data_IF_325471302839
#
_entry.id   IF_325471302839
#
_cell.length_a   1.000
_cell.length_b   1.000
_cell.length_c   1.000
_cell.angle_alpha   90.00
_cell.angle_beta   90.00
_cell.angle_gamma   90.00
#
_symmetry.space_group_name_H-M   'P 1'
#
loop_
_entity.id
_entity.type
_entity.pdbx_description
1 polymer ?
#
# COMPACT_ATOMS: atom_id res chain seq x y z
N UNK A 1 -6.88 6.90 -9.67
CA UNK A 1 -7.45 7.45 -8.99
C UNK A 1 -5.93 8.55 -8.53
N UNK A 2 -5.68 9.54 -8.46
CA UNK A 2 -4.37 10.03 -8.64
C UNK A 2 -4.91 10.53 -6.70
N UNK A 3 -3.84 10.41 -5.81
CA UNK A 3 -3.83 9.77 -4.17
C UNK A 3 -3.34 11.53 -3.90
N UNK A 4 -4.51 12.55 -4.07
CA UNK A 4 -4.35 13.92 -4.02
C UNK A 4 -3.65 14.10 -1.92
N UNK A 5 -2.38 14.77 -2.73
CA UNK A 5 -1.43 15.04 -1.25
C UNK A 5 -2.14 16.08 -0.38
N UNK A 6 -2.34 15.58 0.90
CA UNK A 6 -3.13 16.50 1.93
C UNK A 6 -2.24 17.06 2.43
N UNK A 7 -1.34 18.66 2.12
CA UNK A 7 -0.35 19.23 2.69
C UNK A 7 -1.10 20.05 3.66
N UNK A 8 -0.49 19.74 5.26
CA UNK A 8 -1.18 20.98 6.48
C UNK A 8 0.16 21.24 7.33
N UNK A 9 -0.01 22.57 7.78
CA UNK A 9 1.15 23.03 9.16
C UNK A 9 1.26 22.15 10.72
N UNK A 10 1.94 21.76 10.66
CA UNK A 10 1.42 21.08 12.01
C UNK A 10 3.40 21.81 12.72
N UNK A 11 2.72 22.06 14.09
CA UNK A 11 3.91 22.73 14.80
C UNK A 11 4.47 21.57 15.41
N UNK A 12 6.14 21.76 15.58
CA UNK A 12 7.06 21.17 16.48
C UNK A 12 6.94 21.39 17.42
N UNK A 13 6.94 20.44 17.95
CA UNK A 13 7.35 20.51 19.76
C UNK A 13 8.17 20.23 20.63
N UNK A 14 8.99 20.60 22.27
CA UNK A 14 9.98 20.34 22.39
C UNK A 14 9.36 19.01 23.21
N UNK A 15 10.58 18.10 23.40
CA UNK A 15 10.58 16.67 24.36
C UNK A 15 12.23 17.03 24.24
N UNK A 16 12.35 17.16 25.59
CA UNK A 16 13.74 17.17 26.29
C UNK A 16 14.78 17.87 25.57
N UNK A 17 15.79 17.40 25.07
CA UNK A 17 16.91 17.94 24.18
C UNK A 17 16.39 17.55 22.50
N UNK A 18 15.47 17.05 22.49
CA UNK A 18 14.71 16.76 20.92
C UNK A 18 13.31 17.47 20.79
N UNK A 19 13.23 17.38 19.55
CA UNK A 19 11.48 17.62 18.89
C UNK A 19 11.19 16.93 17.89
N UNK A 20 9.82 16.87 18.51
CA UNK A 20 8.89 15.86 17.67
C UNK A 20 7.21 16.95 17.02
N UNK A 21 6.61 16.03 15.99
CA UNK A 21 5.74 16.30 15.41
C UNK A 21 4.22 15.91 16.29
N UNK A 22 2.81 16.55 16.35
CA UNK A 22 1.92 15.71 16.92
C UNK A 22 1.35 15.00 15.53
N UNK A 23 1.20 13.82 15.66
CA UNK A 23 0.82 12.89 14.49
C UNK A 23 -0.36 12.47 15.12
N UNK A 24 -1.86 13.44 14.36
CA UNK A 24 -3.44 12.51 14.59
C UNK A 24 -3.56 11.10 14.83
N UNK A 25 -4.23 10.61 15.89
CA UNK A 25 -4.85 9.45 15.86
C UNK A 25 -5.48 8.85 14.84
N UNK A 26 -6.28 9.31 13.82
CA UNK A 26 -6.33 9.09 12.53
C UNK A 26 -5.77 8.71 11.98
N UNK A 27 -4.63 9.46 11.29
CA UNK A 27 -3.21 8.88 10.59
C UNK A 27 -2.58 7.94 10.77
N UNK A 28 -2.44 7.70 12.57
CA UNK A 28 -1.73 6.62 12.84
C UNK A 28 -2.14 5.43 12.85
N UNK A 29 -3.65 5.09 13.05
CA UNK A 29 -4.34 3.91 12.63
C UNK A 29 -4.56 4.22 10.85
N UNK A 30 -5.18 4.70 10.28
CA UNK A 30 -4.77 4.92 8.70
C UNK A 30 -3.68 3.85 8.03
N UNK A 31 -2.24 4.51 8.67
CA UNK A 31 -1.16 3.77 7.67
C UNK A 31 -0.62 2.76 9.24
N UNK A 32 -1.43 2.39 10.11
CA UNK A 32 -1.16 1.42 11.13
C UNK A 32 0.15 1.69 11.47
N UNK A 33 0.66 2.84 11.89
CA UNK A 33 2.03 3.19 12.93
C UNK A 33 1.64 3.29 14.31
N UNK A 34 2.54 2.18 14.22
CA UNK A 34 2.59 1.34 16.03
C UNK A 34 3.08 1.98 16.69
N UNK A 35 4.57 1.60 17.62
CA UNK A 35 5.12 1.81 18.74
C UNK A 35 6.29 2.27 18.35
N UNK A 36 6.71 1.94 17.15
CA UNK A 36 7.89 2.10 16.26
C UNK A 36 7.83 2.44 15.37
N UNK A 37 8.63 3.28 14.61
CA UNK A 37 8.27 3.54 13.17
C UNK A 37 9.75 3.78 12.50
N UNK A 38 10.11 3.71 11.43
CA UNK A 38 11.38 4.44 10.69
C UNK A 38 10.95 5.30 10.27
N UNK A 39 12.55 5.93 10.28
CA UNK A 39 12.51 7.32 9.84
C UNK A 39 14.07 7.30 8.76
N UNK A 40 13.68 7.23 7.74
CA UNK A 40 14.81 7.73 7.11
C UNK A 40 14.75 8.91 6.37
N UNK A 41 16.33 9.57 6.27
CA UNK A 41 16.42 10.79 5.34
C UNK A 41 16.38 10.28 3.80
N UNK A 42 15.93 11.55 3.30
CA UNK A 42 15.59 11.90 1.85
C UNK A 42 16.36 13.29 1.16
N UNK A 43 16.10 13.79 0.11
CA UNK A 43 16.42 14.39 -0.54
C UNK A 43 15.45 15.46 -0.35
N UNK A 44 14.05 15.15 -0.51
CA UNK A 44 13.13 15.97 0.55
C UNK A 44 12.54 16.20 1.22
N UNK A 45 13.38 15.36 2.54
CA UNK A 45 13.33 15.43 3.74
C UNK A 45 13.05 14.27 4.43
N UNK A 46 12.20 14.12 5.41
CA UNK A 46 11.99 12.93 6.82
C UNK A 46 10.64 12.14 5.66
N UNK A 47 11.29 10.73 5.55
CA UNK A 47 10.21 9.88 5.24
C UNK A 47 9.83 8.58 6.56
N UNK A 48 8.90 8.63 7.56
CA UNK A 48 8.22 8.33 7.99
C UNK A 48 7.11 6.80 7.92
N UNK A 49 7.92 5.60 7.90
CA UNK A 49 7.09 4.47 7.41
C UNK A 49 7.56 2.82 8.36
N UNK A 50 5.99 2.51 8.47
CA UNK A 50 6.24 1.26 9.47
C UNK A 50 7.19 0.23 9.20
N UNK A 51 7.75 -0.01 10.34
CA UNK A 51 9.05 -1.32 10.01
C UNK A 51 8.80 -2.46 9.23
N UNK A 52 7.43 -2.89 9.51
CA UNK A 52 6.62 -4.15 8.67
C UNK A 52 5.54 -3.51 7.75
N UNK A 53 5.45 -3.69 7.18
CA UNK A 53 4.33 -3.29 5.90
C UNK A 53 3.06 -4.21 6.11
N UNK A 54 3.60 -5.38 6.34
CA UNK A 54 2.71 -6.34 6.64
C UNK A 54 2.70 -7.39 5.21
N UNK A 55 3.38 -6.84 4.13
CA UNK A 55 2.82 -7.45 2.84
C UNK A 55 4.28 -8.69 2.57
N UNK A 56 3.41 -9.64 2.55
CA UNK A 56 4.14 -10.73 2.42
C UNK A 56 5.31 -10.42 0.52
N UNK A 57 6.61 -11.04 0.99
CA UNK A 57 7.61 -11.32 -0.17
C UNK A 57 6.65 -11.70 -1.51
N UNK A 58 7.26 -11.46 -2.37
CA UNK A 58 6.29 -11.88 -3.73
C UNK A 58 6.54 -13.72 -3.36
N UNK A 59 7.41 -14.09 -3.15
CA UNK A 59 7.64 -15.19 -2.65
C UNK A 59 6.58 -16.00 -1.50
N UNK A 60 6.34 -15.29 -0.81
CA UNK A 60 5.44 -15.44 0.45
C UNK A 60 3.57 -15.06 -0.19
N UNK A 61 3.70 -14.12 -1.34
CA UNK A 61 2.36 -13.57 -1.80
C UNK A 61 2.26 -15.05 -2.51
N UNK A 62 2.93 -15.59 -3.57
CA UNK A 62 2.74 -16.17 -4.41
C UNK A 62 2.42 -17.72 -3.77
N UNK A 63 3.01 -18.22 -2.74
CA UNK A 63 2.67 -19.40 -2.16
C UNK A 63 1.03 -19.34 -1.42
N UNK A 64 1.08 -18.39 -0.84
CA UNK A 64 -0.44 -17.66 -0.29
C UNK A 64 -1.65 -18.26 -1.17
N UNK A 65 -1.37 -17.71 -2.59
CA UNK A 65 -2.14 -17.64 -3.88
C UNK A 65 -2.40 -18.83 -4.34
N UNK A 66 -1.18 -19.88 -4.25
CA UNK A 66 -1.16 -20.96 -4.90
C UNK A 66 -2.03 -22.16 -3.54
N UNK A 67 -1.63 -21.71 -2.48
CA UNK A 67 -2.54 -22.44 -1.07
C UNK A 67 -3.80 -22.37 -1.47
N UNK A 68 -4.04 -21.16 -1.89
CA UNK A 68 -5.82 -20.40 -2.18
C UNK A 68 -6.57 -21.52 -3.26
N UNK A 69 -7.21 -22.03 -2.95
CA UNK A 69 -8.60 -22.84 -4.17
C UNK A 69 -9.02 -22.03 -4.88
N UNK A 70 -9.01 -21.04 -5.01
CA UNK A 70 -9.51 -19.80 -5.59
C UNK A 70 -10.43 -20.81 -7.14
N UNK A 71 -12.09 -20.68 -7.17
CA UNK A 71 -12.66 -21.15 -8.29
C UNK A 71 -12.82 -19.79 -8.95
N UNK A 72 -12.41 -19.99 -10.10
CA UNK A 72 -12.62 -19.13 -11.36
C UNK A 72 -13.11 -19.29 -12.49
N UNK A 73 -14.28 -20.21 -12.11
CA UNK A 73 -15.00 -20.28 -13.17
C UNK A 73 -16.53 -19.51 -13.20
N UNK A 74 -16.49 -18.65 -12.51
CA UNK A 74 -17.18 -17.35 -13.04
C UNK A 74 -16.88 -16.44 -13.68
N UNK A 75 -15.38 -16.60 -14.69
CA UNK A 75 -15.05 -15.88 -15.55
C UNK A 75 -15.17 -16.44 -17.10
N UNK A 76 -15.40 -17.65 -17.00
CA UNK A 76 -16.10 -18.35 -18.06
C UNK A 76 -17.03 -17.45 -19.06
N UNK A 77 -17.88 -17.35 -18.10
CA UNK A 77 -19.08 -16.59 -18.42
C UNK A 77 -18.31 -15.67 -19.72
N UNK A 78 -17.60 -14.68 -19.42
CA UNK A 78 -17.35 -13.49 -19.88
C UNK A 78 -16.65 -14.24 -21.48
N UNK A 79 -15.84 -14.83 -21.39
CA UNK A 79 -15.48 -15.51 -22.83
C UNK A 79 -16.13 -15.47 -24.03
N UNK A 80 -17.31 -15.48 -24.02
CA UNK A 80 -18.37 -15.54 -25.10
C UNK A 80 -18.69 -14.13 -25.70
N UNK A 81 -18.38 -13.06 -24.67
CA UNK A 81 -19.57 -11.76 -25.38
C UNK A 81 -18.50 -10.25 -25.87
N UNK A 82 -17.66 -11.26 -26.21
CA UNK A 82 -16.42 -9.97 -26.99
C UNK A 82 -15.33 -10.71 -27.84
N UNK A 83 -15.19 -11.84 -28.15
CA UNK A 83 -14.27 -12.42 -29.31
C UNK A 83 -14.67 -13.40 -30.55
N UNK A 84 -15.52 -12.24 -31.12
CA UNK A 84 -15.86 -13.13 -32.77
C UNK A 84 -14.23 -13.34 -32.88
N UNK A 85 -14.30 -14.99 -33.53
CA UNK A 85 -13.45 -15.90 -34.21
C UNK A 85 -13.15 -14.60 -35.12
N UNK A 86 -12.30 -13.56 -35.43
CA UNK A 86 -11.78 -13.00 -36.99
C UNK A 86 -11.01 -13.72 -37.58
N UNK A 87 -11.43 -14.68 -38.25
CA UNK A 87 -10.89 -15.78 -39.08
C UNK A 87 -9.45 -14.47 -40.03
N UNK A 88 -8.14 -14.15 -39.16
CA UNK A 88 -7.24 -13.60 -39.92
C UNK A 88 -6.52 -14.56 -41.20
N UNK A 89 -7.39 -14.89 -42.24
CA UNK A 89 -6.64 -15.14 -43.68
C UNK A 89 -5.44 -14.36 -43.94
N UNK A 90 -4.20 -15.08 -43.87
CA UNK A 90 -2.90 -14.73 -44.18
C UNK A 90 -2.71 -14.52 -45.56
#
# INVERSE_FOLDING_TARGET
>A
MEKQMRIRDIKIIPIGNSKGVRIPKKLLQKYNLTDSILLEETDSGLLLRTKDSGKLSWANTYKAMASEKENWNDFDTVIFDGLEEEDFEY
#
